data_IF_466449702368
#
_entry.id   IF_466449702368
#
_cell.length_a   1.000
_cell.length_b   1.000
_cell.length_c   1.000
_cell.angle_alpha   90.00
_cell.angle_beta   90.00
_cell.angle_gamma   90.00
#
_symmetry.space_group_name_H-M   'P 1'
#
loop_
_entity.id
_entity.type
_entity.pdbx_description
1 polymer ?
#
# COMPACT_ATOMS: atom_id res chain seq x y z
N UNK A 1 36.13 62.13 -13.22
CA UNK A 1 35.21 61.54 -12.58
C UNK A 1 34.76 60.63 -13.64
N UNK A 2 34.54 59.50 -12.71
CA UNK A 2 34.17 58.02 -13.72
C UNK A 2 32.78 57.74 -12.69
N UNK A 3 31.92 57.53 -13.80
CA UNK A 3 30.76 57.04 -13.07
C UNK A 3 30.20 55.87 -13.84
N UNK A 4 30.27 55.11 -13.17
CA UNK A 4 30.75 53.28 -13.38
C UNK A 4 28.80 52.84 -12.94
N UNK A 5 28.11 52.61 -13.55
CA UNK A 5 26.66 52.38 -13.67
C UNK A 5 26.82 50.49 -13.37
N UNK A 6 26.41 49.48 -12.45
CA UNK A 6 26.39 48.29 -12.69
C UNK A 6 24.86 47.83 -12.71
N UNK A 7 24.61 47.65 -14.03
CA UNK A 7 23.37 46.89 -14.10
C UNK A 7 23.03 45.69 -13.36
N UNK A 8 22.20 45.58 -12.19
CA UNK A 8 21.80 44.50 -11.74
C UNK A 8 20.76 43.67 -12.73
N UNK A 9 21.11 42.54 -13.12
CA UNK A 9 20.35 41.66 -13.70
C UNK A 9 19.63 41.03 -12.50
N UNK A 10 18.05 40.93 -12.78
CA UNK A 10 17.10 40.58 -11.63
C UNK A 10 17.18 39.05 -11.99
N UNK A 11 17.59 38.30 -11.38
CA UNK A 11 17.13 36.51 -11.87
C UNK A 11 15.93 36.44 -11.17
N UNK A 12 15.07 36.72 -12.03
CA UNK A 12 13.26 35.91 -11.83
C UNK A 12 13.60 34.91 -11.26
N UNK A 13 13.53 34.15 -10.15
CA UNK A 13 13.48 33.03 -9.26
C UNK A 13 11.70 32.85 -10.23
N UNK A 14 11.64 31.87 -11.13
CA UNK A 14 10.32 31.24 -11.26
C UNK A 14 10.09 30.45 -10.25
N UNK A 15 8.92 30.77 -9.28
CA UNK A 15 8.02 30.10 -8.71
C UNK A 15 7.66 28.77 -9.23
N UNK A 16 7.84 27.51 -9.43
CA UNK A 16 7.12 26.44 -9.77
C UNK A 16 6.08 26.00 -8.39
N UNK A 17 4.81 26.44 -9.24
CA UNK A 17 3.29 26.84 -8.96
C UNK A 17 3.15 25.25 -9.23
N UNK A 18 3.26 24.57 -8.09
CA UNK A 18 2.57 22.74 -8.60
C UNK A 18 1.17 22.85 -9.01
N UNK A 19 1.30 22.47 -10.29
CA UNK A 19 -0.11 22.16 -11.06
C UNK A 19 -0.88 21.06 -10.54
N UNK A 20 -1.80 21.42 -9.95
CA UNK A 20 -2.63 20.52 -9.32
C UNK A 20 -2.99 19.72 -10.57
N UNK A 21 -2.83 18.07 -10.48
CA UNK A 21 -3.57 17.47 -11.06
C UNK A 21 -4.34 17.16 -11.24
N UNK A 22 -5.16 17.27 -12.44
CA UNK A 22 -6.68 17.23 -12.74
C UNK A 22 -7.45 16.00 -11.67
N UNK A 23 -8.60 16.39 -11.33
CA UNK A 23 -9.52 15.43 -10.60
C UNK A 23 -9.81 14.16 -11.37
N UNK A 24 -8.52 13.04 -11.41
CA UNK A 24 -8.98 12.02 -12.29
C UNK A 24 -10.09 11.70 -12.04
N UNK A 25 -10.94 10.98 -13.08
CA UNK A 25 -12.39 10.24 -12.76
C UNK A 25 -11.50 8.61 -12.35
N UNK A 26 -12.30 8.19 -11.63
CA UNK A 26 -11.92 6.77 -11.50
C UNK A 26 -12.56 5.66 -12.72
N UNK A 27 -11.89 5.99 -13.64
CA UNK A 27 -12.02 4.70 -14.65
C UNK A 27 -12.28 3.55 -14.29
N UNK A 28 -11.90 2.98 -13.55
CA UNK A 28 -11.44 1.68 -13.28
C UNK A 28 -12.21 0.88 -13.06
N UNK A 29 -12.44 -0.10 -13.74
CA UNK A 29 -13.68 -1.88 -13.61
C UNK A 29 -12.97 -2.31 -11.87
N UNK A 30 -14.43 -3.20 -12.16
CA UNK A 30 -13.86 -4.44 -10.95
C UNK A 30 -13.51 -5.65 -11.67
N UNK A 31 -12.50 -5.90 -11.83
CA UNK A 31 -11.57 -7.49 -12.47
C UNK A 31 -10.18 -7.97 -11.68
N UNK A 32 -10.07 -9.15 -12.04
CA UNK A 32 -8.90 -9.76 -11.77
C UNK A 32 -7.69 -9.04 -12.13
N UNK A 33 -6.86 -9.08 -11.06
CA UNK A 33 -5.63 -8.71 -11.85
C UNK A 33 -4.76 -9.36 -12.27
N UNK A 34 -4.44 -9.40 -13.53
CA UNK A 34 -4.21 -10.81 -13.90
C UNK A 34 -2.87 -10.89 -14.66
N UNK A 35 -2.05 -9.20 -14.25
CA UNK A 35 -0.69 -8.90 -14.16
C UNK A 35 -0.04 -9.22 -12.66
N UNK A 36 -0.69 -9.97 -11.64
CA UNK A 36 -0.69 -10.67 -10.36
C UNK A 36 -1.41 -11.85 -9.92
N UNK A 37 -1.75 -12.35 -11.02
CA UNK A 37 -2.66 -13.52 -10.69
C UNK A 37 -3.43 -13.49 -9.25
N UNK A 38 -4.01 -12.33 -9.22
CA UNK A 38 -5.28 -12.07 -8.38
C UNK A 38 -6.66 -12.43 -8.65
N UNK A 39 -7.62 -13.17 -8.11
CA UNK A 39 -8.77 -12.84 -8.71
C UNK A 39 -9.87 -12.07 -8.38
N UNK A 40 -10.30 -11.69 -9.00
CA UNK A 40 -11.50 -11.00 -9.09
C UNK A 40 -12.11 -11.03 -7.82
N UNK A 41 -12.84 -12.10 -7.40
CA UNK A 41 -13.17 -11.77 -6.46
C UNK A 41 -12.23 -11.69 -5.28
N UNK A 42 -11.25 -11.49 -4.94
CA UNK A 42 -10.79 -11.15 -4.14
C UNK A 42 -10.03 -9.35 -4.12
N UNK A 43 -9.85 -9.10 -5.47
CA UNK A 43 -9.80 -7.47 -5.81
C UNK A 43 -11.32 -6.94 -5.28
N UNK A 44 -12.29 -7.46 -5.83
CA UNK A 44 -13.52 -6.96 -5.34
C UNK A 44 -13.97 -6.91 -4.09
N UNK A 45 -13.66 -7.71 -2.98
CA UNK A 45 -13.45 -7.61 -1.58
C UNK A 45 -12.94 -6.42 -1.26
N UNK A 46 -11.36 -6.08 -1.62
CA UNK A 46 -10.43 -4.89 -1.34
C UNK A 46 -10.84 -3.77 -1.99
N UNK A 47 -11.81 -3.69 -2.81
CA UNK A 47 -11.80 -2.49 -3.27
C UNK A 47 -11.57 -1.75 -4.44
N UNK A 48 -10.06 -3.15 -4.89
CA UNK A 48 -9.22 -2.70 -6.22
C UNK A 48 -10.02 -2.64 -7.74
N UNK A 49 -9.93 -1.94 -7.98
CA UNK A 49 -10.66 -1.50 -9.16
C UNK A 49 -9.13 -1.21 -10.59
N UNK A 50 -9.21 -1.75 -11.43
CA UNK A 50 -7.79 -2.00 -12.53
C UNK A 50 -8.76 -1.11 -13.93
N UNK A 51 -8.02 -0.63 -14.36
CA UNK A 51 -8.15 -0.24 -16.30
C UNK A 51 -6.86 -1.05 -16.71
N UNK A 52 -7.69 -1.01 -18.39
CA UNK A 52 -7.48 -1.61 -18.80
C UNK A 52 -6.74 -1.45 -20.39
N UNK A 53 -5.98 -1.46 -20.90
CA UNK A 53 -5.83 -1.05 -22.58
C UNK A 53 -6.68 -1.97 -23.74
N UNK A 54 -6.54 -1.31 -24.77
CA UNK A 54 -7.60 -2.11 -25.83
C UNK A 54 -7.03 -3.27 -26.37
N UNK A 55 -6.39 -4.06 -26.05
CA UNK A 55 -5.89 -5.41 -25.96
C UNK A 55 -6.18 -6.35 -24.83
N UNK A 56 -7.09 -5.69 -23.53
CA UNK A 56 -7.56 -6.35 -22.05
C UNK A 56 -6.23 -6.40 -20.97
N UNK A 57 -5.41 -5.93 -21.27
CA UNK A 57 -4.37 -5.91 -20.29
C UNK A 57 -4.33 -5.05 -19.45
N UNK A 58 -4.34 -5.79 -17.87
CA UNK A 58 -4.42 -4.56 -16.96
C UNK A 58 -3.16 -3.59 -16.99
N UNK A 59 -3.47 -2.36 -17.16
CA UNK A 59 -2.68 -1.04 -16.97
C UNK A 59 -2.62 -0.40 -16.05
N UNK A 60 -3.35 -0.20 -15.38
CA UNK A 60 -3.19 0.55 -13.91
C UNK A 60 -4.05 -0.09 -13.16
N UNK A 61 -4.04 -0.41 -11.29
CA UNK A 61 -4.41 -0.68 -10.29
C UNK A 61 -4.96 0.50 -9.57
N UNK A 62 -6.34 0.73 -9.22
CA UNK A 62 -6.50 1.25 -8.27
C UNK A 62 -7.17 0.64 -6.66
N UNK A 63 -6.25 1.51 -5.74
CA UNK A 63 -6.16 1.06 -4.31
C UNK A 63 -7.05 1.96 -3.46
N UNK A 64 -8.04 1.87 -2.62
CA UNK A 64 -8.92 2.29 -2.16
C UNK A 64 -8.39 2.39 -1.07
N UNK A 65 -8.35 3.60 0.15
CA UNK A 65 -7.50 3.91 1.22
C UNK A 65 -8.82 4.50 2.14
N UNK A 66 -9.35 4.05 3.09
CA UNK A 66 -10.58 4.96 4.10
C UNK A 66 -9.93 5.63 5.48
N UNK A 67 -10.69 6.10 5.60
CA UNK A 67 -10.72 7.00 7.22
C UNK A 67 -11.87 6.44 7.89
N UNK A 68 -11.77 5.69 8.98
CA UNK A 68 -13.03 4.77 9.10
C UNK A 68 -13.82 3.71 7.74
N UNK A 69 -14.89 3.90 7.69
CA UNK A 69 -15.52 3.52 6.65
C UNK A 69 -15.63 4.98 5.43
N UNK A 70 -15.18 5.96 5.61
CA UNK A 70 -15.57 6.70 4.85
C UNK A 70 -13.86 6.32 3.12
N UNK A 71 -14.38 6.27 2.17
CA UNK A 71 -13.29 6.58 1.24
C UNK A 71 -12.37 7.92 1.39
N UNK A 72 -11.39 8.20 1.42
CA UNK A 72 -10.56 9.23 1.68
C UNK A 72 -9.64 9.15 0.52
N UNK A 73 -8.83 8.41 0.09
CA UNK A 73 -8.15 8.60 -0.56
C UNK A 73 -8.05 7.23 -2.14
N UNK A 74 -7.35 7.42 -3.35
CA UNK A 74 -7.24 5.99 -4.39
C UNK A 74 -5.55 6.35 -4.35
N UNK A 75 -5.19 5.71 -4.39
CA UNK A 75 -3.46 5.35 -4.88
C UNK A 75 -4.05 4.21 -6.12
N UNK A 76 -3.46 5.38 -7.06
CA UNK A 76 -2.85 5.26 -8.33
C UNK A 76 -2.04 4.53 -8.90
N UNK A 77 -1.75 2.98 -9.13
CA UNK A 77 -0.53 2.37 -9.66
C UNK A 77 -0.21 2.25 -11.23
N UNK A 78 0.50 2.74 -11.91
CA UNK A 78 1.34 1.94 -13.51
C UNK A 78 1.84 0.73 -13.41
N UNK A 79 1.30 -0.39 -14.40
CA UNK A 79 1.84 -1.54 -14.08
C UNK A 79 3.27 -1.46 -14.58
N UNK A 80 3.26 -0.34 -15.66
CA UNK A 80 4.40 -0.64 -16.56
C UNK A 80 5.67 -0.09 -15.32
N UNK A 81 5.61 0.88 -15.44
CA UNK A 81 6.52 1.86 -14.46
C UNK A 81 6.82 1.83 -13.10
N UNK A 82 6.09 1.23 -12.72
CA UNK A 82 5.15 1.24 -10.92
C UNK A 82 5.51 2.48 -10.88
N UNK A 83 5.29 3.78 -11.24
CA UNK A 83 5.15 4.86 -10.20
C UNK A 83 3.60 4.77 -10.38
N UNK A 84 3.09 5.58 -9.35
CA UNK A 84 2.03 5.91 -8.52
C UNK A 84 1.62 7.22 -8.09
N UNK A 85 0.40 7.78 -8.01
CA UNK A 85 0.36 9.00 -7.48
C UNK A 85 -1.13 8.81 -6.83
N UNK A 86 -1.19 10.02 -5.38
CA UNK A 86 -2.22 9.69 -4.79
C UNK A 86 -3.49 10.92 -5.35
N UNK A 87 -4.90 10.34 -4.47
CA UNK A 87 -5.86 11.46 -4.96
C UNK A 87 -6.74 11.49 -3.96
N UNK A 88 -7.01 12.45 -3.07
CA UNK A 88 -7.73 12.72 -2.13
C UNK A 88 -6.52 12.79 -0.74
N UNK A 89 -6.98 12.19 0.35
CA UNK A 89 -6.64 12.69 1.93
C UNK A 89 -6.10 11.12 2.30
N UNK A 90 -4.54 11.53 1.96
CA UNK A 90 -3.86 9.70 2.01
C UNK A 90 -3.55 9.46 3.40
N UNK A 91 -3.43 10.78 4.02
CA UNK A 91 -2.41 10.44 5.50
C UNK A 91 -3.18 10.44 6.49
N UNK A 92 -4.38 10.41 6.72
CA UNK A 92 -5.54 10.41 7.22
C UNK A 92 -5.98 9.11 7.12
N UNK A 93 -5.51 8.15 6.25
CA UNK A 93 -6.27 6.71 5.98
C UNK A 93 -5.70 5.67 7.22
N UNK A 94 -6.47 4.90 7.58
CA UNK A 94 -6.39 3.38 8.23
C UNK A 94 -5.06 2.59 7.15
N UNK A 95 -4.48 1.65 7.22
CA UNK A 95 -3.90 0.59 6.65
C UNK A 95 -4.53 -0.07 5.31
N UNK A 96 -4.03 -0.63 4.65
CA UNK A 96 -4.51 -1.03 3.32
C UNK A 96 -5.58 -2.49 3.63
N UNK A 97 -7.05 -2.09 3.40
CA UNK A 97 -7.75 -3.27 3.84
C UNK A 97 -8.44 -3.37 5.27
N UNK A 98 -8.10 -2.71 6.08
CA UNK A 98 -8.29 -2.34 7.47
C UNK A 98 -10.00 -2.27 7.54
N UNK A 99 -10.39 -1.49 6.64
CA UNK A 99 -12.02 -1.31 6.77
C UNK A 99 -13.10 -2.45 6.79
N UNK A 100 -12.09 -3.70 6.21
CA UNK A 100 -12.90 -5.28 6.00
C UNK A 100 -12.45 -5.90 7.07
N UNK A 101 -12.28 -5.60 8.20
CA UNK A 101 -11.94 -6.99 9.17
C UNK A 101 -12.41 -5.83 10.82
N UNK A 102 -12.94 -6.63 11.46
CA UNK A 102 -13.15 -5.99 12.99
C UNK A 102 -12.57 -6.34 14.17
N UNK A 103 -11.62 -7.52 13.82
CA UNK A 103 -11.13 -8.64 14.70
C UNK A 103 -11.40 -9.83 14.75
N UNK A 104 -10.97 -10.74 15.71
CA UNK A 104 -10.38 -12.60 15.45
C UNK A 104 -9.01 -12.85 15.84
N UNK A 105 -9.07 -13.89 15.28
CA UNK A 105 -8.03 -14.54 16.08
C UNK A 105 -6.37 -14.57 15.18
N UNK A 106 -6.50 -14.08 14.00
CA UNK A 106 -5.53 -13.58 13.38
C UNK A 106 -5.66 -12.39 12.73
N UNK A 107 -4.61 -11.66 12.42
CA UNK A 107 -4.09 -10.40 11.38
C UNK A 107 -3.10 -10.62 11.06
N UNK A 108 -2.13 -10.80 9.11
CA UNK A 108 -1.52 -10.30 8.90
C UNK A 108 -1.18 -8.95 8.07
N UNK A 109 -0.11 -8.96 8.39
CA UNK A 109 0.73 -7.31 7.94
C UNK A 109 1.51 -7.69 6.99
N UNK A 110 1.43 -7.09 5.77
CA UNK A 110 2.39 -7.76 4.52
C UNK A 110 2.75 -6.40 4.50
N UNK A 111 3.55 -5.67 3.39
CA UNK A 111 4.30 -4.30 2.92
C UNK A 111 3.14 -3.80 1.66
N UNK A 112 2.84 -4.40 0.92
CA UNK A 112 2.42 -3.87 -0.12
C UNK A 112 0.59 -4.28 -0.47
N UNK A 113 -0.14 -3.52 -1.25
CA UNK A 113 -1.63 -4.09 -1.53
C UNK A 113 -1.48 -5.41 -2.57
N UNK A 114 -0.75 -5.30 -3.38
CA UNK A 114 -0.72 -6.72 -4.06
C UNK A 114 -0.32 -7.86 -3.02
N UNK A 115 0.81 -7.81 -1.94
CA UNK A 115 0.99 -8.99 -1.41
C UNK A 115 -0.23 -8.95 -0.20
N UNK A 116 -1.29 -8.19 0.49
CA UNK A 116 -2.09 -8.17 0.87
C UNK A 116 -2.92 -9.04 0.29
N UNK A 117 -3.48 -8.77 -0.89
CA UNK A 117 -4.47 -9.46 -1.08
C UNK A 117 -4.29 -10.94 -1.67
N UNK A 118 -2.91 -11.41 -2.27
CA UNK A 118 -2.25 -12.43 -2.44
C UNK A 118 -2.06 -13.76 -1.24
N UNK A 119 -1.55 -12.66 -0.24
CA UNK A 119 -1.70 -13.66 0.92
C UNK A 119 -3.39 -13.80 2.06
N UNK A 120 -3.97 -12.89 1.45
CA UNK A 120 -5.61 -13.32 1.78
C UNK A 120 -6.32 -14.37 1.27
N UNK A 121 -5.70 -14.49 -0.40
CA UNK A 121 -5.82 -15.74 -1.44
C UNK A 121 -5.07 -17.43 -0.67
N UNK A 122 -3.92 -16.83 -0.13
CA UNK A 122 -3.09 -18.01 0.24
C UNK A 122 -3.30 -19.04 0.95
N UNK A 123 -4.36 -17.80 2.58
CA UNK A 123 -4.99 -18.09 3.58
C UNK A 123 -6.12 -18.94 3.21
N UNK A 124 -6.54 -18.79 1.86
CA UNK A 124 -7.68 -19.59 1.97
C UNK A 124 -9.26 -18.49 1.67
N UNK A 125 -8.81 -17.51 1.79
CA UNK A 125 -9.85 -16.01 1.61
C UNK A 125 -10.59 -16.07 2.89
N UNK A 126 -10.18 -16.79 3.99
CA UNK A 126 -11.09 -16.09 5.61
C UNK A 126 -10.12 -15.63 6.38
N UNK A 127 -8.92 -15.50 6.65
CA UNK A 127 -8.21 -14.73 7.58
C UNK A 127 -8.26 -13.20 7.62
N UNK A 128 -8.20 -12.24 8.37
CA UNK A 128 -7.89 -10.87 7.97
C UNK A 128 -6.40 -10.15 7.60
N UNK A 129 -6.35 -9.68 6.30
CA UNK A 129 -5.01 -9.18 5.78
C UNK A 129 -4.97 -7.52 5.32
N UNK A 130 -4.06 -7.06 5.85
CA UNK A 130 -3.92 -5.73 5.92
C UNK A 130 -2.76 -5.20 5.24
N UNK A 131 -2.08 -4.57 4.43
CA UNK A 131 -0.57 -4.20 4.30
C UNK A 131 -0.61 -2.31 4.79
N UNK A 132 0.75 -2.26 4.98
CA UNK A 132 1.19 -0.89 5.08
C UNK A 132 1.04 -0.24 4.02
N UNK A 133 1.32 1.35 4.57
CA UNK A 133 0.91 2.36 3.51
C UNK A 133 2.69 2.90 2.91
N UNK A 134 3.21 2.91 3.63
CA UNK A 134 4.69 3.91 3.27
C UNK A 134 5.72 2.76 3.61
N UNK A 135 5.36 1.42 2.92
CA UNK A 135 6.69 0.60 2.31
C UNK A 135 7.91 0.64 4.22
N UNK A 136 8.03 -0.35 4.06
CA UNK A 136 9.46 -0.85 5.27
C UNK A 136 9.79 0.51 6.05
N UNK A 137 10.30 1.73 5.30
CA UNK A 137 10.50 2.92 6.31
C UNK A 137 9.89 3.05 7.55
N UNK A 138 8.10 3.38 6.86
CA UNK A 138 7.00 3.81 7.16
C UNK A 138 6.28 2.92 8.35
N UNK A 139 6.60 1.83 7.78
CA UNK A 139 6.29 0.45 8.81
C UNK A 139 6.19 0.55 10.24
N UNK A 140 7.09 1.34 11.02
CA UNK A 140 6.68 1.44 12.59
C UNK A 140 5.33 2.75 12.78
N UNK A 141 5.26 3.54 11.87
CA UNK A 141 4.60 4.84 11.97
C UNK A 141 3.25 4.41 11.63
N UNK A 142 3.49 3.27 10.52
CA UNK A 142 1.67 3.04 9.63
C UNK A 142 1.20 2.00 10.52
N UNK A 143 1.89 0.69 11.48
CA UNK A 143 1.35 0.18 12.91
C UNK A 143 0.86 1.41 14.09
N UNK A 144 1.79 2.30 14.36
CA UNK A 144 1.26 3.32 15.21
C UNK A 144 0.04 3.40 15.30
N UNK A 145 0.02 4.26 14.33
CA UNK A 145 -1.33 4.89 13.60
C UNK A 145 -2.68 3.92 14.13
N UNK A 146 -2.28 3.10 13.80
CA UNK A 146 -3.54 1.72 13.65
C UNK A 146 -3.65 1.00 14.98
N UNK A 147 -3.03 1.10 15.98
CA UNK A 147 -2.13 0.17 17.15
C UNK A 147 -4.31 -0.39 17.48
N UNK A 148 -5.20 0.43 17.66
CA UNK A 148 -5.96 -0.02 18.00
C UNK A 148 -7.08 -0.80 17.05
N UNK A 149 -6.63 -0.85 15.91
CA UNK A 149 -6.91 -2.00 15.21
C UNK A 149 -6.23 -3.47 15.31
N UNK A 150 -5.21 -3.16 15.63
CA UNK A 150 -4.94 -4.25 16.06
C UNK A 150 -4.85 -5.17 17.46
N UNK A 151 -5.49 -4.20 18.35
CA UNK A 151 -5.62 -4.66 19.46
C UNK A 151 -7.06 -5.90 19.32
N UNK A 152 -7.61 -5.03 18.53
CA UNK A 152 -8.92 -5.88 18.53
C UNK A 152 -8.53 -8.11 18.26
N UNK A 153 -7.20 -8.49 17.87
CA UNK A 153 -7.35 -9.72 16.87
C UNK A 153 -5.93 -10.11 18.53
N UNK A 154 -6.42 -11.28 18.51
CA UNK A 154 -5.66 -12.29 19.37
C UNK A 154 -3.94 -12.12 18.89
N UNK A 155 -3.88 -12.12 17.75
CA UNK A 155 -2.22 -12.43 17.09
C UNK A 155 -2.35 -11.90 15.91
N UNK A 156 -1.18 -11.49 15.70
CA UNK A 156 -0.66 -10.48 14.77
C UNK A 156 0.65 -11.20 13.92
N UNK A 157 0.37 -11.26 12.66
CA UNK A 157 1.43 -12.31 12.00
C UNK A 157 1.84 -10.78 11.04
N UNK A 158 3.37 -10.58 11.53
CA UNK A 158 4.26 -9.65 10.43
C UNK A 158 4.69 -10.77 9.08
N UNK A 159 4.54 -10.48 8.00
CA UNK A 159 4.84 -11.10 7.00
C UNK A 159 5.17 -10.38 6.22
N UNK A 160 6.35 -9.43 6.39
CA UNK A 160 7.27 -8.16 5.64
C UNK A 160 7.95 -9.07 4.40
N UNK A 161 8.61 -8.13 2.97
CA UNK A 161 9.57 -8.61 2.22
C UNK A 161 10.57 -9.30 2.67
N UNK A 162 11.12 -10.26 2.43
CA UNK A 162 12.55 -10.98 2.62
C UNK A 162 13.73 -10.68 2.15
N UNK A 163 13.57 -9.20 2.34
CA UNK A 163 14.95 -8.26 2.02
C UNK A 163 15.16 -7.89 3.41
N UNK A 164 16.22 -7.43 3.27
CA UNK A 164 16.91 -6.60 4.72
C UNK A 164 15.73 -5.83 5.43
N UNK A 165 15.32 -4.67 4.37
CA UNK A 165 14.40 -3.76 5.10
C UNK A 165 13.36 -4.25 5.86
N UNK A 166 12.84 -5.01 4.82
CA UNK A 166 11.15 -5.52 5.29
C UNK A 166 11.92 -6.43 6.77
N UNK A 167 13.34 -7.16 7.06
CA UNK A 167 13.32 -7.84 7.96
C UNK A 167 13.47 -7.21 9.07
N UNK A 168 14.01 -6.18 9.18
CA UNK A 168 14.40 -4.88 10.25
C UNK A 168 13.58 -4.06 10.43
N UNK A 169 12.32 -3.54 9.46
CA UNK A 169 10.97 -3.24 9.90
C UNK A 169 10.32 -4.21 10.52
N UNK A 170 10.32 -5.90 10.31
CA UNK A 170 9.65 -6.48 10.70
C UNK A 170 9.83 -6.66 12.84
N UNK A 171 11.40 -6.80 13.31
CA UNK A 171 11.52 -6.61 14.35
C UNK A 171 11.10 -5.50 14.95
N UNK A 172 11.09 -4.19 13.79
CA UNK A 172 11.02 -2.47 14.87
C UNK A 172 9.32 -2.76 15.28
N UNK A 173 8.44 -3.53 14.28
CA UNK A 173 7.44 -3.76 14.57
C UNK A 173 6.79 -4.60 15.55
N UNK A 174 7.22 -5.60 15.71
CA UNK A 174 6.98 -7.01 16.51
C UNK A 174 7.20 -6.22 18.04
N UNK A 175 8.17 -5.24 18.12
CA UNK A 175 8.17 -4.31 19.40
C UNK A 175 6.73 -3.31 20.16
N UNK A 176 6.20 -3.21 18.63
CA UNK A 176 4.82 -2.02 19.19
C UNK A 176 3.78 -3.02 20.16
N UNK A 177 4.15 -4.88 20.01
CA UNK A 177 3.26 -5.33 20.65
C UNK A 177 3.24 -6.19 21.79
N UNK A 178 2.62 -6.14 22.69
CA UNK A 178 2.68 -6.73 24.08
C UNK A 178 3.84 -8.38 23.51
N UNK A 179 4.27 -8.60 24.89
CA UNK A 179 5.44 -10.05 24.01
C UNK A 179 4.28 -11.22 23.49
N UNK A 180 4.54 -12.26 23.14
CA UNK A 180 4.13 -13.52 22.22
C UNK A 180 2.74 -12.61 21.25
N UNK A 181 2.14 -11.61 21.28
CA UNK A 181 0.75 -11.02 20.48
C UNK A 181 1.22 -10.80 19.05
N UNK A 182 2.73 -10.86 18.61
CA UNK A 182 3.31 -10.41 17.56
C UNK A 182 4.01 -11.55 17.12
N UNK A 183 3.56 -11.98 15.79
CA UNK A 183 4.83 -13.28 15.50
C UNK A 183 5.85 -13.00 14.36
N UNK A 184 6.85 -13.01 13.77
CA UNK A 184 7.18 -12.80 12.63
C UNK A 184 7.33 -14.23 11.47
N UNK A 185 7.15 -13.86 10.42
CA UNK A 185 6.79 -14.94 9.17
C UNK A 185 7.44 -14.51 8.58
N UNK A 186 8.46 -16.17 8.07
CA UNK A 186 9.90 -15.46 7.41
C UNK A 186 9.44 -16.53 6.03
N UNK A 187 9.49 -16.31 4.80
CA UNK A 187 8.72 -16.67 4.14
C UNK A 187 9.63 -17.55 3.39
N UNK A 188 9.24 -18.69 2.77
CA UNK A 188 10.70 -19.82 2.49
C UNK A 188 11.25 -18.86 1.47
N UNK A 189 12.81 -19.37 1.19
CA UNK A 189 13.52 -19.15 0.22
C UNK A 189 13.24 -18.93 -1.19
N UNK A 190 13.78 -17.97 -2.08
CA UNK A 190 13.05 -17.74 -3.35
C UNK A 190 12.47 -16.81 -3.46
N UNK A 191 11.11 -16.53 -2.06
CA UNK A 191 9.94 -15.34 -2.33
C UNK A 191 10.55 -14.05 -1.61
N UNK A 192 10.31 -13.21 -2.28
CA UNK A 192 10.17 -11.83 -1.56
C UNK A 192 9.29 -11.09 -0.99
N UNK A 193 7.97 -11.74 -1.23
CA UNK A 193 6.62 -11.35 -1.08
C UNK A 193 5.50 -12.35 -1.08
N UNK A 194 4.66 -11.87 -0.43
CA UNK A 194 3.11 -13.03 -0.76
C UNK A 194 2.81 -13.09 -2.37
N UNK A 195 2.90 -11.76 -2.97
CA UNK A 195 2.59 -11.77 -4.17
C UNK A 195 3.69 -13.23 -5.33
N UNK A 196 4.47 -12.58 -5.03
CA UNK A 196 5.63 -14.12 -6.03
C UNK A 196 4.99 -15.43 -5.54
N UNK A 197 4.74 -15.69 -4.22
CA UNK A 197 4.43 -17.07 -4.02
C UNK A 197 2.76 -17.70 -4.57
N UNK A 198 1.77 -16.83 -4.61
CA UNK A 198 0.93 -16.44 -5.36
C UNK A 198 0.57 -16.96 -6.78
N UNK A 199 1.73 -16.00 -7.13
CA UNK A 199 2.24 -15.89 -9.06
C UNK A 199 3.26 -17.60 -9.40
N UNK A 200 3.45 -18.29 -8.58
CA UNK A 200 4.10 -19.59 -8.35
C UNK A 200 3.43 -20.81 -8.86
N UNK A 201 2.19 -20.34 -8.18
CA UNK A 201 1.19 -21.75 -7.87
C UNK A 201 0.56 -21.82 -9.20
#
# INVERSE_FOLDING_TARGET
SYTNACGGKDMQTATVTPTKKPDMVDEGQFSALTDRKISRATATKYGVKCVHDLQGNVVKHLYPYYNGHELSATKYRNVKDKDFFVSGTYNDTGLFGQQLFKGGKYVTIVEGECDAMSAYELLGSKWAVVSIKRGAQGAVRDVKESLEFFEEFENVIIAFDNDKAGKEASIKVARLFKPSKAKILTLPHGYKGPNDMLRSN
#
